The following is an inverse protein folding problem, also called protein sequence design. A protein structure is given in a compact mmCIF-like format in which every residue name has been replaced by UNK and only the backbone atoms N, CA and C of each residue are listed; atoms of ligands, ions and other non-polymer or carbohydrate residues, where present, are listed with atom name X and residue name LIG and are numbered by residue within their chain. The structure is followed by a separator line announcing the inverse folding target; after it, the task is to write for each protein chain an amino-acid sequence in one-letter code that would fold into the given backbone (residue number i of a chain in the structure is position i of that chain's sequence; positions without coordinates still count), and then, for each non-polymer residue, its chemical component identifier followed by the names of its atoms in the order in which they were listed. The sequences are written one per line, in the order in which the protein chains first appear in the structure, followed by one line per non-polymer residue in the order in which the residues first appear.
data_IF_329142112312
#
_entry.id   IF_329142112312
#
_cell.length_a   1.000
_cell.length_b   1.000
_cell.length_c   1.000
_cell.angle_alpha   90.00
_cell.angle_beta   90.00
_cell.angle_gamma   90.00
#
_symmetry.space_group_name_H-M   'P 1'
#
loop_
_entity.id
_entity.type
_entity.pdbx_description
1 polymer ?
#
# COMPACT_ATOMS: atom_id res chain seq x y z
N UNK A 1 18.29 4.74 12.67
CA UNK A 1 17.80 3.35 12.09
C UNK A 1 18.56 2.82 10.98
N UNK A 2 18.85 1.99 10.82
CA UNK A 2 19.49 1.31 9.88
C UNK A 2 18.34 0.95 8.64
N UNK A 3 19.20 1.84 7.34
CA UNK A 3 18.58 1.60 6.27
C UNK A 3 18.43 0.21 5.28
N UNK A 4 19.21 -0.22 5.95
CA UNK A 4 19.27 -1.58 5.08
C UNK A 4 18.68 -2.85 5.19
N UNK A 5 17.58 -2.53 6.59
CA UNK A 5 16.68 -3.71 7.45
C UNK A 5 15.13 -3.02 7.45
N UNK A 6 14.70 -3.76 7.65
CA UNK A 6 13.32 -3.68 8.16
C UNK A 6 12.66 -5.02 9.25
N UNK A 7 11.78 -4.43 9.92
CA UNK A 7 11.12 -5.20 10.99
C UNK A 7 9.69 -5.62 10.60
N UNK A 8 9.33 -6.89 10.03
CA UNK A 8 8.02 -6.75 9.76
C UNK A 8 7.40 -7.73 10.31
N UNK A 9 6.11 -7.40 11.14
CA UNK A 9 5.10 -8.30 11.98
C UNK A 9 3.84 -8.15 11.21
N UNK A 10 3.00 -9.53 11.57
CA UNK A 10 1.55 -10.14 11.36
C UNK A 10 1.01 -10.37 12.37
N UNK A 11 -0.80 -9.95 12.63
CA UNK A 11 -1.31 -10.84 13.43
C UNK A 11 -1.94 -11.97 12.48
N UNK A 12 -1.85 -12.97 12.86
CA UNK A 12 -2.35 -14.50 12.65
C UNK A 12 -2.93 -15.12 13.55
N UNK A 13 -4.34 -14.83 14.05
CA UNK A 13 -4.92 -14.89 15.10
C UNK A 13 -5.92 -15.72 14.49
N UNK A 14 -6.43 -17.05 14.68
CA UNK A 14 -7.62 -17.63 14.39
C UNK A 14 -8.48 -18.58 15.80
N UNK A 15 -10.16 -18.62 15.35
CA UNK A 15 -10.27 -19.18 16.14
C UNK A 15 -10.34 -20.83 16.38
N UNK A 16 -10.70 -20.92 14.93
CA UNK A 16 -10.78 -22.52 14.65
C UNK A 16 -9.59 -23.10 13.69
N UNK A 17 -8.61 -22.03 13.20
CA UNK A 17 -7.40 -22.94 12.69
C UNK A 17 -6.17 -21.95 13.08
N UNK A 18 -5.58 -21.58 14.06
CA UNK A 18 -4.35 -21.38 14.57
C UNK A 18 -3.45 -21.04 13.02
N UNK A 19 -2.36 -20.00 13.08
CA UNK A 19 -1.57 -20.07 12.38
C UNK A 19 -0.25 -21.27 13.39
N UNK A 20 0.25 -21.82 12.69
CA UNK A 20 1.78 -22.88 13.28
C UNK A 20 2.85 -22.03 12.94
N UNK A 21 2.86 -21.69 11.57
CA UNK A 21 3.87 -21.37 11.04
C UNK A 21 3.74 -19.98 10.83
N UNK A 22 4.38 -18.56 10.31
CA UNK A 22 4.63 -17.91 9.10
C UNK A 22 5.80 -17.75 8.61
N UNK A 23 5.96 -17.34 7.27
CA UNK A 23 7.18 -17.01 6.66
C UNK A 23 7.16 -15.89 5.75
N UNK A 24 8.21 -15.13 5.30
CA UNK A 24 8.02 -14.37 4.44
C UNK A 24 8.51 -14.50 3.52
N UNK A 25 8.00 -13.85 2.34
CA UNK A 25 8.51 -14.51 0.26
C UNK A 25 8.71 -13.10 -0.18
N UNK A 26 10.08 -12.61 -0.45
CA UNK A 26 9.30 -11.57 -1.24
C UNK A 26 11.27 -11.64 -2.66
N UNK A 27 10.90 -10.70 -3.28
CA UNK A 27 12.05 -10.11 -4.29
C UNK A 27 13.52 -10.68 -3.58
N UNK A 28 13.85 -10.16 -2.03
CA UNK A 28 14.74 -10.96 -1.52
C UNK A 28 15.03 -12.01 -1.45
N UNK A 29 14.34 -13.04 -1.43
CA UNK A 29 14.82 -14.76 -1.44
C UNK A 29 14.43 -15.35 -2.83
N UNK A 30 14.08 -14.80 -3.43
CA UNK A 30 13.65 -15.60 -4.88
C UNK A 30 12.45 -16.04 -4.54
N UNK A 31 11.26 -15.52 -3.65
CA UNK A 31 10.24 -15.99 -3.51
C UNK A 31 10.34 -17.29 -2.83
N UNK A 32 11.40 -18.14 -2.13
CA UNK A 32 11.36 -19.34 -1.67
C UNK A 32 10.95 -19.15 -0.13
N UNK A 33 10.40 -20.33 -0.08
CA UNK A 33 9.52 -20.66 1.59
C UNK A 33 11.23 -21.19 2.02
N UNK A 34 12.13 -20.67 3.17
CA UNK A 34 12.62 -21.52 4.11
C UNK A 34 12.62 -20.93 5.56
N UNK A 35 13.33 -21.95 6.49
CA UNK A 35 13.43 -21.58 7.73
C UNK A 35 14.40 -20.46 7.88
N UNK A 36 15.34 -20.14 6.98
CA UNK A 36 15.89 -18.41 7.62
C UNK A 36 14.71 -17.50 7.21
N UNK A 37 13.73 -17.64 6.80
CA UNK A 37 12.92 -16.58 6.48
C UNK A 37 11.33 -16.73 7.17
N UNK A 38 11.40 -17.91 7.97
CA UNK A 38 10.32 -17.90 9.31
C UNK A 38 10.46 -17.21 10.32
N UNK A 39 9.23 -16.47 10.69
CA UNK A 39 9.29 -15.78 11.70
C UNK A 39 9.40 -16.04 13.09
N UNK A 40 9.43 -15.23 14.16
CA UNK A 40 9.32 -15.64 15.43
C UNK A 40 7.92 -15.72 15.52
N UNK A 41 7.39 -16.05 16.55
CA UNK A 41 6.21 -16.11 17.28
C UNK A 41 6.21 -15.73 18.32
N UNK A 42 5.25 -14.58 18.55
CA UNK A 42 5.14 -13.85 20.00
C UNK A 42 3.45 -14.03 20.42
N UNK A 43 3.18 -14.97 21.28
CA UNK A 43 1.13 -14.94 21.11
C UNK A 43 0.99 -15.21 19.70
N UNK A 44 0.08 -14.22 19.30
CA UNK A 44 -0.85 -14.23 18.38
C UNK A 44 -0.01 -13.49 17.05
N UNK A 45 1.22 -12.75 17.57
CA UNK A 45 1.65 -12.04 16.30
C UNK A 45 3.19 -12.66 15.96
N UNK A 46 3.40 -12.51 14.79
CA UNK A 46 4.77 -13.22 14.10
C UNK A 46 5.59 -11.62 13.48
N UNK A 47 6.72 -12.09 13.87
CA UNK A 47 7.81 -11.05 13.41
C UNK A 47 9.21 -11.84 12.76
N UNK A 48 9.84 -11.06 11.90
CA UNK A 48 11.36 -11.23 11.85
C UNK A 48 11.86 -10.05 11.02
N UNK A 49 13.25 -9.74 11.44
CA UNK A 49 14.29 -8.60 10.82
C UNK A 49 14.46 -9.10 9.14
N UNK A 50 14.56 -8.12 8.28
CA UNK A 50 14.75 -8.91 7.17
C UNK A 50 15.76 -7.61 6.90
N UNK A 51 17.54 -8.45 6.65
CA UNK A 51 18.32 -7.45 6.45
C UNK A 51 19.08 -7.69 5.11
N UNK A 52 19.91 -6.61 4.73
CA UNK A 52 20.65 -6.83 3.47
C UNK A 52 19.69 -5.93 2.59
N UNK A 53 18.81 -5.27 2.59
CA UNK A 53 17.87 -4.44 1.72
C UNK A 53 19.06 -3.33 0.92
N UNK A 54 18.69 -3.13 -0.39
CA UNK A 54 19.20 -1.76 -0.86
C UNK A 54 18.26 -0.47 -0.56
N UNK A 55 18.81 0.52 0.44
CA UNK A 55 18.09 1.11 0.73
C UNK A 55 17.24 2.18 -0.33
N UNK A 56 15.89 2.58 -0.16
CA UNK A 56 15.23 3.42 -1.64
C UNK A 56 14.83 2.09 -2.45
N UNK A 57 15.37 1.14 -2.74
CA UNK A 57 14.98 0.41 -3.44
C UNK A 57 13.49 -0.61 -3.07
N UNK A 58 12.31 -0.52 -3.83
CA UNK A 58 11.25 -1.47 -3.82
C UNK A 58 11.40 -2.57 -3.90
N UNK A 59 10.93 -3.88 -2.85
CA UNK A 59 10.86 -5.45 -3.01
C UNK A 59 9.39 -6.02 -2.74
N UNK A 60 9.06 -6.09 -3.76
CA UNK A 60 7.94 -7.35 -3.40
C UNK A 60 7.41 -8.40 -2.49
N UNK A 61 6.62 -8.35 -1.73
CA UNK A 61 6.92 -9.22 -0.53
C UNK A 61 5.40 -9.86 0.19
N UNK A 62 4.82 -11.30 0.47
CA UNK A 62 4.09 -11.42 0.84
C UNK A 62 4.45 -12.62 2.27
N UNK A 63 3.61 -12.36 3.19
CA UNK A 63 3.27 -13.76 3.90
C UNK A 63 2.62 -14.81 3.41
N UNK A 64 3.46 -16.05 4.02
CA UNK A 64 2.91 -17.30 3.98
C UNK A 64 2.22 -17.94 5.24
N UNK A 65 1.36 -18.43 5.60
CA UNK A 65 0.98 -18.73 6.98
C UNK A 65 0.51 -20.07 6.69
N UNK A 66 0.99 -20.74 7.37
CA UNK A 66 0.44 -22.55 7.37
C UNK A 66 0.16 -22.60 8.80
N UNK A 67 -0.96 -23.26 8.35
CA UNK A 67 -2.48 -23.09 9.96
C UNK A 67 -2.50 -24.49 10.23
N UNK A 68 -2.82 -24.84 11.57
CA UNK A 68 -3.17 -26.44 12.01
C UNK A 68 -3.58 -27.25 10.95
N UNK A 69 -4.71 -26.90 10.35
CA UNK A 69 -5.81 -27.37 9.45
C UNK A 69 -4.86 -28.36 8.51
N UNK A 70 -3.77 -27.63 7.73
CA UNK A 70 -2.49 -27.88 6.76
C UNK A 70 -2.78 -26.89 5.75
N UNK A 71 -3.93 -25.59 5.74
CA UNK A 71 -3.97 -24.59 4.72
C UNK A 71 -2.84 -23.92 5.00
N UNK A 72 -2.47 -23.52 3.43
CA UNK A 72 -1.25 -22.72 3.23
C UNK A 72 -2.25 -21.50 2.59
N UNK A 73 -1.76 -20.22 2.60
CA UNK A 73 -2.04 -18.88 1.68
C UNK A 73 -0.86 -18.23 2.17
N UNK A 74 -1.28 -17.50 1.11
CA UNK A 74 -0.48 -15.98 0.72
C UNK A 74 -1.25 -15.11 0.84
N UNK A 75 -0.59 -13.99 1.95
CA UNK A 75 -1.39 -12.47 2.52
C UNK A 75 -0.57 -11.65 2.30
N UNK A 76 -1.14 -10.58 2.12
CA UNK A 76 -0.19 -9.21 2.25
C UNK A 76 0.23 -8.45 3.38
N UNK A 77 0.61 -7.72 3.82
CA UNK A 77 0.55 -6.92 5.09
C UNK A 77 -0.26 -6.00 5.16
N UNK A 78 -1.87 -5.83 5.90
CA UNK A 78 -2.87 -4.57 6.23
C UNK A 78 -1.92 -3.73 6.31
N UNK A 79 -0.94 -3.25 6.63
CA UNK A 79 -0.43 -2.16 6.84
C UNK A 79 0.34 -1.37 5.66
N UNK A 80 0.78 -2.37 5.09
CA UNK A 80 0.98 -1.78 3.54
C UNK A 80 1.05 -0.28 3.07
N UNK A 81 1.78 0.32 3.12
CA UNK A 81 1.40 1.83 2.00
C UNK A 81 1.33 1.66 0.42
N UNK A 82 1.50 0.73 0.64
CA UNK A 82 1.62 0.15 -1.34
C UNK A 82 1.35 -1.09 -1.51
N UNK A 83 0.27 -1.41 -2.35
CA UNK A 83 -0.29 -2.62 -2.99
C UNK A 83 0.14 -3.48 -4.36
N UNK A 84 0.43 -4.35 -5.13
CA UNK A 84 0.22 -4.78 -6.42
C UNK A 84 -0.78 -5.70 -6.56
N UNK A 85 -1.58 -5.54 -7.70
CA UNK A 85 -2.66 -6.98 -7.76
C UNK A 85 -2.56 -7.33 -9.17
N UNK A 86 -2.70 -8.33 -9.34
CA UNK A 86 -2.12 -8.97 -11.02
C UNK A 86 -3.28 -7.93 -12.00
N UNK A 87 -4.45 -7.79 -11.69
CA UNK A 87 -5.19 -6.71 -12.45
C UNK A 87 -4.59 -5.16 -12.55
N UNK A 88 -3.56 -4.65 -12.07
CA UNK A 88 -3.12 -3.53 -12.19
C UNK A 88 -2.47 -3.28 -13.57
N UNK A 89 -2.01 -4.61 -14.33
CA UNK A 89 -1.77 -4.03 -16.15
C UNK A 89 -3.00 -3.75 -16.61
N UNK A 90 -4.09 -4.02 -16.70
CA UNK A 90 -4.88 -4.14 -17.10
C UNK A 90 -5.96 -3.09 -17.74
N UNK A 91 -6.01 -2.00 -16.60
CA UNK A 91 -6.22 -0.41 -16.48
C UNK A 91 -5.69 0.00 -17.81
N UNK A 92 -6.71 0.51 -18.74
CA UNK A 92 -6.49 1.19 -19.77
C UNK A 92 -5.83 2.09 -19.80
N UNK A 93 -5.60 2.94 -18.68
CA UNK A 93 -4.53 3.83 -18.10
C UNK A 93 -3.81 3.71 -17.42
N UNK A 94 -3.12 3.83 -16.95
CA UNK A 94 -1.85 3.24 -15.93
C UNK A 94 -2.15 4.63 -14.76
N UNK A 95 -2.71 4.32 -13.85
CA UNK A 95 -3.06 5.71 -12.87
C UNK A 95 -1.70 5.90 -12.28
N UNK A 96 -0.23 5.06 -11.87
CA UNK A 96 0.80 5.33 -11.60
C UNK A 96 1.88 4.76 -12.57
N UNK A 97 2.77 5.24 -13.36
CA UNK A 97 3.39 4.77 -14.54
C UNK A 97 4.43 4.16 -13.99
N UNK A 98 5.11 4.55 -12.73
CA UNK A 98 5.85 4.27 -11.80
C UNK A 98 5.79 2.61 -11.00
N UNK A 99 4.82 2.25 -11.37
CA UNK A 99 4.13 1.01 -10.32
C UNK A 99 4.77 -0.14 -11.21
N UNK A 100 5.75 -0.73 -9.95
CA UNK A 100 6.43 -1.94 -10.19
C UNK A 100 5.78 -2.95 -10.80
N UNK A 101 6.16 -4.03 -11.73
CA UNK A 101 5.58 -5.57 -12.31
C UNK A 101 5.27 -5.77 -10.93
N UNK A 102 3.78 -6.48 -11.36
CA UNK A 102 3.39 -7.60 -10.53
C UNK A 102 4.14 -8.68 -10.77
N UNK A 103 4.88 -9.53 -9.31
CA UNK A 103 5.62 -10.18 -9.08
C UNK A 103 4.95 -11.69 -9.51
N UNK A 104 5.46 -12.47 -10.66
CA UNK A 104 5.11 -14.09 -11.50
C UNK A 104 5.12 -15.11 -10.16
N UNK A 105 5.03 -14.87 -8.97
CA UNK A 105 5.22 -15.91 -7.90
C UNK A 105 4.31 -15.04 -6.76
N UNK A 106 3.86 -13.96 -7.08
CA UNK A 106 2.75 -13.67 -6.18
C UNK A 106 1.03 -14.12 -6.19
N UNK A 107 0.12 -14.37 -5.34
CA UNK A 107 -0.65 -14.80 -5.26
C UNK A 107 -1.65 -13.14 -4.66
N UNK A 108 -3.08 -13.31 -5.65
CA UNK A 108 -3.72 -11.91 -4.27
C UNK A 108 -3.04 -10.63 -4.85
N UNK A 109 -3.09 -9.84 -3.52
CA UNK A 109 -2.33 -8.72 -3.45
C UNK A 109 -0.91 -9.32 -2.77
N UNK A 110 -0.47 -8.30 -3.94
CA UNK A 110 1.29 -8.01 -2.95
C UNK A 110 1.75 -6.93 -2.31
N UNK A 111 2.16 -6.88 -1.10
CA UNK A 111 2.74 -5.77 -0.46
C UNK A 111 4.25 -5.65 -1.12
N UNK A 112 4.27 -4.06 -0.75
CA UNK A 112 5.72 -3.25 -1.75
C UNK A 112 6.44 -2.84 -0.31
N UNK A 113 7.45 -3.41 -0.25
CA UNK A 113 8.27 -2.49 1.52
C UNK A 113 9.62 -1.51 0.29
N UNK A 114 9.68 -0.65 1.33
CA UNK A 114 10.81 0.15 0.85
C UNK A 114 11.90 0.55 2.38
N UNK A 115 13.03 0.71 2.36
CA UNK A 115 13.35 1.16 3.40
C UNK A 115 14.25 2.66 2.94
N UNK A 116 14.73 3.63 3.81
CA UNK A 116 15.01 4.72 3.36
C UNK A 116 13.69 5.76 2.85
N UNK A 117 12.98 5.06 2.28
CA UNK A 117 11.75 6.12 1.91
C UNK A 117 11.79 7.51 2.26
N UNK A 118 12.39 8.40 1.30
CA UNK A 118 11.94 10.17 1.57
C UNK A 118 10.75 10.64 2.11
N UNK A 119 10.91 11.35 3.42
CA UNK A 119 10.02 11.76 3.80
C UNK A 119 9.01 12.58 3.03
N UNK A 120 7.93 12.86 2.45
CA UNK A 120 7.47 13.78 1.52
C UNK A 120 7.30 15.09 2.36
N UNK A 121 7.65 16.15 1.79
CA UNK A 121 7.85 17.72 1.83
C UNK A 121 6.43 18.42 1.31
N UNK A 122 5.60 18.25 2.63
CA UNK A 122 4.60 19.17 2.65
C UNK A 122 4.36 20.86 2.10
N UNK A 123 4.22 21.13 1.08
CA UNK A 123 4.38 23.18 0.64
C UNK A 123 4.07 23.41 2.26
N UNK A 124 4.04 24.68 2.26
CA UNK A 124 3.94 25.83 3.56
C UNK A 124 2.22 25.84 3.19
N UNK A 125 1.74 25.87 1.86
CA UNK A 125 0.59 26.54 1.85
C UNK A 125 -0.43 25.15 2.85
N UNK A 126 -0.11 24.09 2.51
CA UNK A 126 -1.05 22.92 2.88
C UNK A 126 -0.35 22.96 4.73
N UNK A 127 0.45 22.90 5.03
CA UNK A 127 0.80 23.27 6.65
C UNK A 127 0.24 24.12 7.08
N UNK A 128 0.18 25.15 6.36
CA UNK A 128 -0.26 26.63 7.28
C UNK A 128 -1.78 26.74 6.74
N UNK A 129 -2.69 26.04 6.01
CA UNK A 129 -3.93 26.02 5.60
C UNK A 129 -4.83 25.78 6.58
N UNK A 130 -6.35 27.13 6.75
CA UNK A 130 -7.04 27.14 7.47
C UNK A 130 -8.26 26.40 6.79
N UNK A 131 -9.39 25.44 7.75
CA UNK A 131 -10.05 24.75 7.28
C UNK A 131 -11.29 25.41 7.37
N UNK A 132 -11.99 25.89 6.50
CA UNK A 132 -13.28 26.72 6.14
C UNK A 132 -14.11 26.14 7.27
N UNK A 133 -14.93 27.26 7.82
CA UNK A 133 -16.34 26.66 8.98
C UNK A 133 -16.70 25.60 8.09
N UNK A 134 -17.21 24.57 9.12
CA UNK A 134 -18.08 23.65 8.38
C UNK A 134 -19.73 23.89 8.02
N UNK A 135 -20.34 24.91 8.66
CA UNK A 135 -21.78 25.26 8.13
C UNK A 135 -21.46 25.82 6.99
N UNK A 136 -20.29 26.31 6.40
CA UNK A 136 -20.08 27.75 5.06
C UNK A 136 -19.48 26.45 4.36
N UNK A 137 -19.52 24.99 4.09
CA UNK A 137 -18.80 24.19 3.19
C UNK A 137 -20.09 24.25 1.98
N UNK A 138 -18.80 24.29 1.11
CA UNK A 138 -19.53 23.88 -0.48
C UNK A 138 -19.29 23.09 -1.34
N UNK A 139 -19.47 21.86 -0.67
CA UNK A 139 -18.79 20.34 -1.53
C UNK A 139 -19.24 20.25 -2.87
N UNK A 140 -17.96 19.58 -3.49
CA UNK A 140 -17.93 18.92 -4.85
C UNK A 140 -17.90 17.42 -4.74
N UNK A 141 -18.97 16.76 -5.35
CA UNK A 141 -18.24 15.11 -4.98
C UNK A 141 -18.22 14.88 -6.16
N UNK A 142 -16.90 14.16 -6.38
CA UNK A 142 -16.32 13.66 -8.03
C UNK A 142 -15.68 12.65 -7.61
N UNK A 143 -15.81 11.84 -8.77
CA UNK A 143 -14.71 10.93 -9.34
C UNK A 143 -13.60 11.10 -10.45
N UNK A 144 -12.35 10.53 -9.89
CA UNK A 144 -11.34 10.81 -10.89
C UNK A 144 -11.19 10.45 -12.30
N UNK A 145 -12.04 9.26 -12.56
CA UNK A 145 -11.82 8.79 -13.57
C UNK A 145 -12.82 9.82 -14.66
N UNK A 146 -13.92 9.61 -14.31
CA UNK A 146 -14.97 11.00 -14.92
C UNK A 146 -14.70 12.28 -15.05
N UNK A 147 -13.86 12.80 -14.25
CA UNK A 147 -13.60 14.40 -13.91
C UNK A 147 -12.94 14.95 -15.38
N UNK A 148 -12.02 14.56 -15.98
CA UNK A 148 -10.79 14.61 -17.04
C UNK A 148 -10.73 14.01 -17.91
N UNK A 149 -10.35 14.12 -18.82
CA UNK A 149 -9.80 13.29 -19.86
C UNK A 149 -8.23 12.60 -19.22
N UNK A 150 -7.99 13.38 -18.85
CA UNK A 150 -6.22 12.75 -18.13
C UNK A 150 -6.90 11.57 -17.02
N UNK A 151 -7.93 11.81 -16.48
CA UNK A 151 -8.19 10.30 -15.49
C UNK A 151 -7.26 10.67 -14.33
N UNK A 152 -6.75 11.35 -13.88
CA UNK A 152 -5.58 11.20 -12.77
C UNK A 152 -5.82 12.38 -12.20
N UNK A 153 -5.45 12.41 -11.02
CA UNK A 153 -5.18 13.42 -9.70
C UNK A 153 -4.40 15.01 -10.18
N UNK A 154 -3.27 14.54 -10.90
CA UNK A 154 -2.69 15.57 -11.67
C UNK A 154 -4.02 16.58 -12.45
N UNK A 155 -4.66 15.84 -13.44
CA UNK A 155 -5.94 16.39 -14.12
C UNK A 155 -7.14 17.22 -13.29
N UNK A 156 -7.11 16.67 -12.20
CA UNK A 156 -8.35 17.12 -11.03
C UNK A 156 -7.35 18.48 -10.68
N UNK A 157 -6.28 18.32 -10.20
CA UNK A 157 -5.42 19.43 -9.57
C UNK A 157 -5.69 20.56 -11.29
N UNK A 158 -5.24 20.58 -12.00
CA UNK A 158 -5.08 21.58 -13.34
C UNK A 158 -7.03 22.32 -12.92
N UNK A 159 -7.71 21.98 -12.49
CA UNK A 159 -9.28 22.49 -12.81
C UNK A 159 -9.39 22.72 -11.10
N UNK A 160 -8.19 23.08 -10.10
CA UNK A 160 -8.45 23.65 -8.79
C UNK A 160 -9.13 25.30 -8.90
N UNK A 161 -8.49 25.82 -9.74
CA UNK A 161 -8.81 27.33 -9.85
C UNK A 161 -10.18 27.43 -10.72
N UNK A 162 -10.92 26.75 -11.19
CA UNK A 162 -12.18 26.64 -11.99
C UNK A 162 -13.26 26.25 -10.40
N UNK A 163 -12.96 25.61 -10.02
CA UNK A 163 -13.61 25.18 -8.45
C UNK A 163 -13.71 26.29 -8.09
N UNK A 164 -12.56 26.69 -7.15
CA UNK A 164 -12.42 27.98 -6.41
C UNK A 164 -13.60 29.05 -7.14
N UNK A 165 -13.59 28.95 -8.54
CA UNK A 165 -14.08 30.40 -9.17
C UNK A 165 -15.80 30.18 -8.91
N UNK A 166 -16.15 29.33 -9.23
CA UNK A 166 -17.46 28.15 -8.57
C UNK A 166 -17.95 28.50 -7.11
N UNK A 167 -17.03 28.64 -6.58
CA UNK A 167 -17.24 29.14 -4.96
C UNK A 167 -16.86 27.91 -3.83
N UNK A 168 -16.49 26.93 -4.76
CA UNK A 168 -16.03 25.39 -4.69
C UNK A 168 -15.23 25.42 -3.04
N UNK A 169 -15.30 25.09 -1.21
CA UNK A 169 -14.25 24.54 -0.91
C UNK A 169 -14.21 24.03 -0.06
N UNK A 170 -14.69 23.09 -0.59
CA UNK A 170 -14.38 21.28 -0.41
C UNK A 170 -15.19 20.19 -1.04
N UNK A 171 -13.45 19.30 -1.10
CA UNK A 171 -13.60 18.35 -2.72
C UNK A 171 -14.03 16.72 -1.67
N UNK A 172 -15.13 16.28 -2.12
CA UNK A 172 -15.14 14.68 -1.59
C UNK A 172 -14.32 13.93 -2.89
N UNK A 173 -13.67 13.03 -2.59
CA UNK A 173 -13.53 12.20 -3.47
C UNK A 173 -14.02 10.84 -3.25
N UNK A 174 -14.65 10.54 -4.26
CA UNK A 174 -15.38 9.24 -4.62
C UNK A 174 -13.68 8.19 -4.36
N UNK A 175 -14.44 6.67 -3.93
CA UNK A 175 -12.74 5.99 -3.52
C UNK A 175 -12.02 5.89 -4.85
N UNK A 176 -10.72 6.15 -4.22
CA UNK A 176 -9.65 6.14 -5.06
C UNK A 176 -8.60 5.15 -4.77
N UNK A 177 -8.96 4.07 -3.77
CA UNK A 177 -8.04 2.84 -3.22
C UNK A 177 -8.94 1.90 -4.15
N UNK A 178 -8.40 1.19 -4.69
CA UNK A 178 -8.85 -0.35 -4.85
C UNK A 178 -9.36 -1.00 -4.09
N UNK A 179 -10.24 -1.76 -4.27
CA UNK A 179 -11.00 -2.00 -3.87
C UNK A 179 -11.35 -3.84 -4.13
#
# INVERSE_FOLDING_TARGET
NDPTKVTLATYAASKTAPAQHVFVVGDFNDWAISNAYQMKQDGNYFWMEIKGLNPRQEYAMQYVVVRADGTIKKISDLYSEKVLHKDDQWEPIKVDPTLMPYPAKGDGYVTVIQTDKPEFQWSDATLNFKRPNKNNLIIYETWIYDHTAERTIAGMMNRLSYYKDMGINAIELMPVQEF
#
